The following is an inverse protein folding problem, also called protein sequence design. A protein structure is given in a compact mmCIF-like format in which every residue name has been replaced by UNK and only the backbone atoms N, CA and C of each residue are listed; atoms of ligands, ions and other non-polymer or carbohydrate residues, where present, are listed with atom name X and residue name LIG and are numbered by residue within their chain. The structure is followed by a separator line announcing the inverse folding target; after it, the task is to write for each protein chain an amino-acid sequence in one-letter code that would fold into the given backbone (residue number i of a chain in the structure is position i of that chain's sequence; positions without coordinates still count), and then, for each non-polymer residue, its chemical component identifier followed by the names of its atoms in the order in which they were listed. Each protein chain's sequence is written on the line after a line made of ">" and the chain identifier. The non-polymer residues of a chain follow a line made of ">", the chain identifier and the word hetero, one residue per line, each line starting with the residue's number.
data_IF_759427128555
#
_entry.id   IF_759427128555
#
_cell.length_a   1.000
_cell.length_b   1.000
_cell.length_c   1.000
_cell.angle_alpha   90.00
_cell.angle_beta   90.00
_cell.angle_gamma   90.00
#
_symmetry.space_group_name_H-M   'P 1'
#
loop_
_entity.id
_entity.type
_entity.pdbx_description
1 polymer ?
#
# COMPACT_ATOMS: atom_id res chain seq x y z
N UNK A 1 4.86 -17.54 -54.14
CA UNK A 1 3.88 -16.92 -53.59
C UNK A 1 4.13 -16.87 -52.30
N UNK A 2 4.18 -15.31 -51.99
CA UNK A 2 4.92 -14.89 -50.83
C UNK A 2 3.74 -15.32 -49.55
N UNK A 3 4.18 -16.02 -48.75
CA UNK A 3 3.22 -16.31 -47.40
C UNK A 3 3.20 -14.88 -46.86
N UNK A 4 1.78 -14.14 -46.30
CA UNK A 4 1.80 -13.16 -45.36
C UNK A 4 1.87 -13.62 -44.50
N UNK A 5 3.27 -12.57 -43.87
CA UNK A 5 3.79 -12.73 -42.39
C UNK A 5 2.67 -12.22 -41.68
N UNK A 6 2.24 -13.22 -40.46
CA UNK A 6 1.14 -13.28 -40.17
C UNK A 6 2.00 -12.06 -38.73
N UNK A 7 1.53 -11.19 -38.59
CA UNK A 7 1.49 -9.95 -37.95
C UNK A 7 0.23 -10.16 -36.67
N UNK A 8 0.43 -10.63 -35.25
CA UNK A 8 -0.90 -11.01 -34.59
C UNK A 8 -0.48 -10.26 -33.29
N UNK A 9 0.37 -9.41 -32.83
CA UNK A 9 1.27 -9.32 -31.73
C UNK A 9 -0.03 -8.40 -30.90
N UNK A 10 -0.88 -7.95 -31.37
CA UNK A 10 -1.99 -7.93 -30.18
C UNK A 10 -3.11 -8.90 -30.08
N UNK A 11 -2.99 -9.94 -30.59
CA UNK A 11 -4.26 -11.24 -30.34
C UNK A 11 -3.05 -11.94 -29.62
N UNK A 12 -1.61 -12.12 -29.90
CA UNK A 12 -0.66 -12.73 -28.92
C UNK A 12 -0.92 -12.23 -27.52
N UNK A 13 -1.15 -11.28 -27.25
CA UNK A 13 -1.83 -10.30 -25.90
C UNK A 13 -2.69 -10.65 -25.24
N UNK A 14 -3.41 -11.46 -25.80
CA UNK A 14 -5.34 -12.04 -25.20
C UNK A 14 -5.59 -12.13 -23.65
N UNK A 15 -4.19 -13.51 -23.30
CA UNK A 15 -4.19 -13.58 -22.41
C UNK A 15 -4.04 -13.31 -21.18
N UNK A 16 -2.97 -11.81 -21.46
CA UNK A 16 -2.37 -11.33 -20.54
C UNK A 16 -3.59 -10.30 -20.31
N UNK A 17 -4.19 -9.60 -21.66
CA UNK A 17 -5.29 -8.85 -21.59
C UNK A 17 -6.89 -9.44 -20.62
N UNK A 18 -7.10 -10.67 -20.74
CA UNK A 18 -7.69 -10.97 -19.79
C UNK A 18 -7.80 -11.31 -18.61
N UNK A 19 -5.85 -11.47 -18.22
CA UNK A 19 -6.05 -11.79 -16.74
C UNK A 19 -5.95 -10.49 -15.89
N UNK A 20 -4.90 -9.43 -16.56
CA UNK A 20 -4.93 -8.62 -15.90
C UNK A 20 -5.68 -7.37 -15.55
N UNK A 21 -6.84 -7.47 -16.32
CA UNK A 21 -8.18 -6.72 -16.85
C UNK A 21 -8.89 -7.74 -15.55
N UNK A 22 -9.40 -8.67 -15.32
CA UNK A 22 -9.99 -9.24 -14.11
C UNK A 22 -9.57 -8.98 -12.84
N UNK A 23 -8.14 -8.81 -13.03
CA UNK A 23 -7.18 -9.18 -11.08
C UNK A 23 -7.76 -7.45 -11.00
N UNK A 24 -8.17 -6.75 -11.73
CA UNK A 24 -8.79 -5.19 -11.13
C UNK A 24 -10.17 -4.85 -11.10
N UNK A 25 -10.66 -5.79 -12.46
CA UNK A 25 -12.22 -5.62 -12.02
C UNK A 25 -12.83 -6.58 -10.92
N UNK A 26 -11.76 -7.30 -10.50
CA UNK A 26 -12.32 -8.08 -9.52
C UNK A 26 -11.86 -7.29 -8.46
N UNK A 27 -11.53 -6.46 -8.15
CA UNK A 27 -11.17 -5.47 -7.32
C UNK A 27 -12.63 -4.64 -6.75
N UNK A 28 -12.96 -3.77 -7.97
CA UNK A 28 -14.13 -3.24 -7.87
C UNK A 28 -15.16 -4.04 -7.37
N UNK A 29 -15.70 -5.00 -8.30
CA UNK A 29 -16.82 -6.51 -8.12
C UNK A 29 -16.72 -6.59 -6.29
N UNK A 30 -15.42 -6.83 -5.70
CA UNK A 30 -15.25 -7.46 -4.86
C UNK A 30 -15.54 -6.62 -2.99
N UNK A 31 -15.27 -5.29 -3.71
CA UNK A 31 -15.80 -3.93 -3.06
C UNK A 31 -16.88 -3.45 -2.83
N UNK A 32 -17.91 -3.74 -4.14
CA UNK A 32 -19.03 -2.98 -4.14
C UNK A 32 -20.49 -4.07 -4.74
N UNK A 33 -20.51 -5.57 -4.53
CA UNK A 33 -21.01 -6.38 -4.95
C UNK A 33 -21.05 -7.59 -3.93
N UNK A 34 -19.87 -7.60 -3.53
CA UNK A 34 -19.28 -9.30 -2.80
C UNK A 34 -19.44 -9.26 -1.52
N UNK A 35 -18.59 -7.69 -1.25
CA UNK A 35 -18.93 -7.03 0.28
C UNK A 35 -18.90 -5.76 0.20
N UNK A 36 -19.54 -5.42 1.34
CA UNK A 36 -19.37 -3.74 1.48
C UNK A 36 -17.91 -3.20 1.56
N UNK A 37 -16.91 -3.19 1.14
CA UNK A 37 -15.48 -2.19 1.63
C UNK A 37 -15.38 -0.96 1.49
N UNK A 38 -16.09 -0.35 1.25
CA UNK A 38 -16.42 1.19 1.17
C UNK A 38 -17.23 1.97 2.10
N UNK A 39 -18.13 1.21 3.00
CA UNK A 39 -18.15 2.32 4.13
C UNK A 39 -17.26 2.01 5.01
N UNK A 40 -16.83 2.83 5.59
CA UNK A 40 -16.19 3.75 6.84
C UNK A 40 -16.47 2.78 8.14
N UNK A 41 -17.56 2.93 8.17
CA UNK A 41 -18.01 2.16 9.60
C UNK A 41 -17.68 0.57 9.59
N UNK A 42 -17.45 -0.35 8.32
CA UNK A 42 -17.82 -1.60 8.24
C UNK A 42 -15.80 -1.89 8.45
N UNK A 43 -16.21 -2.96 9.31
CA UNK A 43 -14.68 -4.14 9.34
C UNK A 43 -14.49 -4.30 8.00
N UNK A 44 -12.55 -3.95 7.94
CA UNK A 44 -12.00 -4.55 6.84
C UNK A 44 -12.23 -2.75 5.81
N UNK A 45 -13.20 -1.93 5.98
CA UNK A 45 -13.20 -0.41 5.05
C UNK A 45 -11.55 -0.69 4.29
N UNK A 46 -11.88 -0.35 3.33
CA UNK A 46 -10.55 -0.21 2.40
C UNK A 46 -9.54 0.61 2.42
N UNK A 47 -10.10 2.32 2.76
CA UNK A 47 -9.08 3.11 4.02
C UNK A 47 -8.22 2.33 4.60
N UNK A 48 -8.56 1.46 5.29
CA UNK A 48 -7.67 1.35 6.73
C UNK A 48 -6.23 0.64 6.12
N UNK A 49 -6.66 0.03 4.96
CA UNK A 49 -5.35 -0.68 4.45
C UNK A 49 -4.36 0.65 3.81
N UNK A 50 -4.57 1.42 3.84
CA UNK A 50 -3.71 2.78 3.05
C UNK A 50 -2.65 3.12 4.81
N UNK A 51 -3.61 2.89 5.70
CA UNK A 51 -2.40 3.08 6.41
C UNK A 51 -1.08 1.97 6.93
N UNK A 52 -1.56 1.04 6.51
CA UNK A 52 -0.52 -0.01 6.17
C UNK A 52 0.54 -0.09 4.91
N UNK A 53 0.25 1.04 3.69
CA UNK A 53 0.70 1.52 3.32
C UNK A 53 2.26 2.67 3.62
N UNK A 54 1.53 3.48 4.35
CA UNK A 54 2.04 4.24 4.62
C UNK A 54 3.73 3.95 5.16
N UNK A 55 4.30 3.21 6.01
CA UNK A 55 5.31 3.09 6.86
C UNK A 55 6.57 3.44 5.67
N UNK A 56 6.74 2.79 4.57
CA UNK A 56 7.58 2.05 3.93
C UNK A 56 6.78 2.42 2.49
N UNK A 57 6.19 3.22 2.06
CA UNK A 57 6.09 3.65 1.09
C UNK A 57 7.21 4.46 0.36
N UNK A 58 7.25 4.04 -0.67
CA UNK A 58 8.16 4.70 -1.89
C UNK A 58 8.48 5.91 -2.92
N UNK A 59 8.57 7.14 -2.33
CA UNK A 59 8.42 8.17 -3.47
C UNK A 59 6.82 8.85 -2.78
N UNK A 60 6.04 8.42 -2.47
CA UNK A 60 4.20 8.54 -2.72
C UNK A 60 3.92 8.41 -0.90
N UNK A 61 4.74 8.79 -0.08
CA UNK A 61 4.50 8.50 1.74
C UNK A 61 3.72 10.08 1.75
N UNK A 62 4.33 11.20 1.18
CA UNK A 62 3.61 12.54 1.38
C UNK A 62 1.89 12.12 1.27
N UNK A 63 1.84 11.74 0.39
CA UNK A 63 0.38 11.66 -0.11
C UNK A 63 -0.43 10.59 0.69
N UNK A 64 -0.12 9.69 0.77
CA UNK A 64 -0.57 8.51 1.79
C UNK A 64 -1.15 9.27 3.18
N UNK A 65 0.29 9.95 3.45
CA UNK A 65 0.07 10.59 4.94
C UNK A 65 -1.60 11.48 4.87
N UNK A 66 -1.34 12.56 3.61
CA UNK A 66 -2.53 13.37 3.60
C UNK A 66 -3.23 12.75 4.21
N UNK A 67 -3.65 12.01 3.26
CA UNK A 67 -5.22 11.21 2.72
C UNK A 67 -5.45 10.14 4.02
N UNK A 68 -4.55 9.23 4.75
CA UNK A 68 -4.53 9.06 6.55
C UNK A 68 -4.77 9.94 7.51
N UNK A 69 -4.72 11.20 7.09
CA UNK A 69 -5.29 12.20 7.88
C UNK A 69 -6.50 12.61 7.74
N UNK A 70 -6.91 12.79 6.76
CA UNK A 70 -7.99 13.26 6.12
C UNK A 70 -9.09 11.97 5.89
N UNK A 71 -9.98 11.48 6.92
CA UNK A 71 -10.67 10.11 6.71
C UNK A 71 -11.76 10.84 5.77
N UNK A 72 -12.39 12.16 5.29
CA UNK A 72 -13.44 12.24 4.02
C UNK A 72 -12.31 12.44 2.84
N UNK A 73 -11.91 12.54 2.41
CA UNK A 73 -10.50 13.07 1.70
C UNK A 73 -10.30 11.61 1.09
N UNK A 74 -9.71 10.45 2.28
CA UNK A 74 -9.80 9.59 1.87
C UNK A 74 -10.79 8.08 1.39
N UNK A 75 -11.91 8.39 1.85
CA UNK A 75 -13.15 7.68 1.15
C UNK A 75 -13.69 8.51 -0.38
N UNK A 76 -13.81 9.70 -0.78
CA UNK A 76 -13.83 9.69 -1.91
C UNK A 76 -12.59 9.49 -3.09
N UNK A 77 -11.42 9.31 -2.22
CA UNK A 77 -10.34 8.84 -3.12
C UNK A 77 -10.40 7.24 -3.39
N UNK A 78 -10.82 6.37 -2.37
CA UNK A 78 -10.90 5.02 -2.27
C UNK A 78 -12.48 4.64 -3.19
N UNK A 79 -13.31 5.59 -3.87
CA UNK A 79 -14.35 5.18 -4.70
C UNK A 79 -14.04 5.27 -5.57
N UNK A 80 -13.27 6.68 -6.07
CA UNK A 80 -12.46 6.89 -7.63
C UNK A 80 -11.85 5.83 -7.96
N UNK A 81 -10.71 5.36 -7.10
CA UNK A 81 -10.04 4.32 -7.34
C UNK A 81 -10.70 3.29 -7.95
N UNK A 82 -11.83 2.60 -6.86
CA UNK A 82 -12.24 1.40 -7.10
C UNK A 82 -12.79 1.73 -8.52
N UNK A 83 -13.45 2.84 -8.68
CA UNK A 83 -14.10 2.68 -9.66
C UNK A 83 -13.45 3.07 -11.10
N UNK A 84 -12.23 3.50 -10.87
CA UNK A 84 -11.15 3.29 -11.80
C UNK A 84 -10.83 2.42 -12.46
N UNK A 85 -10.03 1.15 -11.67
CA UNK A 85 -10.12 -0.16 -11.55
C UNK A 85 -10.83 -1.20 -11.91
N UNK A 86 -12.38 -0.89 -11.86
CA UNK A 86 -13.66 -1.30 -12.21
C UNK A 86 -13.38 -0.99 -13.63
N UNK A 87 -13.54 0.23 -14.11
CA UNK A 87 -13.75 0.79 -15.51
C UNK A 87 -12.32 0.32 -16.40
N UNK A 88 -10.91 0.46 -15.74
CA UNK A 88 -9.65 0.10 -16.72
C UNK A 88 -10.04 -1.39 -16.96
N UNK A 89 -10.38 -2.27 -15.76
CA UNK A 89 -10.63 -3.82 -15.53
C UNK A 89 -11.40 -3.81 -16.68
N UNK A 90 -12.90 -3.58 -16.65
CA UNK A 90 -13.73 -4.11 -17.84
C UNK A 90 -13.76 -3.55 -19.12
N UNK A 91 -12.38 -2.57 -19.47
CA UNK A 91 -12.77 -1.74 -20.57
C UNK A 91 -11.03 -2.37 -20.99
N UNK A 92 -10.30 -2.64 -20.54
CA UNK A 92 -9.46 -3.87 -21.06
C UNK A 92 -9.63 -5.60 -21.21
N UNK A 93 -10.38 -6.11 -20.39
CA UNK A 93 -11.38 -7.36 -21.05
C UNK A 93 -11.47 -7.35 -22.33
N UNK A 94 -12.71 -5.99 -22.58
CA UNK A 94 -12.70 -6.28 -23.57
C UNK A 94 -12.14 -5.83 -24.68
N UNK A 95 -11.00 -5.21 -24.54
CA UNK A 95 -10.00 -4.03 -25.94
C UNK A 95 -10.49 -2.91 -26.51
N UNK A 96 -11.09 -1.79 -25.67
CA UNK A 96 -12.13 -1.07 -25.43
C UNK A 96 -10.97 0.26 -25.25
N UNK A 97 -10.65 0.92 -26.15
CA UNK A 97 -9.39 1.69 -25.80
C UNK A 97 -7.89 1.14 -25.66
N UNK A 98 -7.68 0.12 -25.73
CA UNK A 98 -6.80 -0.69 -25.31
C UNK A 98 -5.78 -0.28 -24.49
N UNK A 99 -4.86 0.80 -25.68
CA UNK A 99 -3.65 1.76 -24.91
C UNK A 99 -3.85 2.30 -24.29
N UNK A 100 -5.21 3.22 -23.76
CA UNK A 100 -5.51 4.33 -22.90
C UNK A 100 -5.63 3.38 -21.58
N UNK A 101 -6.48 2.20 -21.83
CA UNK A 101 -6.34 1.58 -20.65
C UNK A 101 -5.08 0.99 -20.22
N UNK A 102 -4.15 0.26 -20.57
CA UNK A 102 -2.67 0.14 -20.30
C UNK A 102 -2.56 0.82 -20.09
N UNK A 103 -2.38 2.47 -20.10
CA UNK A 103 -1.66 3.44 -19.52
C UNK A 103 -2.11 3.50 -18.17
N UNK A 104 -3.59 3.22 -17.74
CA UNK A 104 -4.32 2.77 -16.10
C UNK A 104 -4.07 1.76 -15.93
N UNK A 105 -3.99 0.49 -16.82
CA UNK A 105 -2.80 -0.55 -15.90
C UNK A 105 -1.73 -0.48 -15.47
N UNK A 106 -0.77 0.68 -16.24
CA UNK A 106 0.39 0.79 -15.80
C UNK A 106 0.54 1.49 -14.21
N UNK A 107 -0.20 2.28 -14.78
CA UNK A 107 -0.60 3.87 -13.16
C UNK A 107 -1.14 2.64 -12.38
N UNK A 108 -1.80 2.12 -12.14
CA UNK A 108 -2.46 1.33 -11.04
C UNK A 108 -1.21 0.29 -10.38
N UNK A 109 -0.52 -0.30 -11.07
CA UNK A 109 0.15 -1.08 -10.75
C UNK A 109 1.38 -0.43 -10.36
N UNK A 110 2.14 0.63 -10.79
CA UNK A 110 2.75 1.48 -10.19
C UNK A 110 2.40 1.91 -8.85
N UNK A 111 1.09 2.51 -8.73
CA UNK A 111 0.63 2.26 -7.32
C UNK A 111 0.74 1.73 -6.89
N UNK A 112 0.50 0.65 -6.52
CA UNK A 112 0.65 -0.55 -5.64
C UNK A 112 2.43 -0.58 -5.36
N UNK A 113 3.18 -0.78 -6.46
CA UNK A 113 4.05 -0.99 -6.14
C UNK A 113 4.80 -0.09 -5.43
N UNK A 114 5.06 1.58 -5.45
CA UNK A 114 4.95 2.28 -4.54
C UNK A 114 4.49 2.35 -2.97
N UNK A 115 3.11 1.73 -3.20
CA UNK A 115 2.75 1.81 -2.14
C UNK A 115 2.77 0.78 -0.99
N UNK A 116 2.97 0.02 -1.69
CA UNK A 116 2.74 -1.47 -1.00
C UNK A 116 3.80 -2.62 -1.24
N UNK A 117 4.42 -2.39 -2.50
CA UNK A 117 5.55 -3.29 -2.79
C UNK A 117 6.71 -3.52 -2.10
N UNK A 118 6.50 -3.76 -0.40
CA UNK A 118 7.32 -4.16 0.33
C UNK A 118 6.28 -4.97 1.44
N UNK A 119 5.23 -4.72 1.48
CA UNK A 119 3.89 -5.87 1.80
C UNK A 119 4.30 -7.47 1.26
N UNK A 120 4.03 -8.23 1.97
CA UNK A 120 4.12 -9.27 1.98
C UNK A 120 4.63 -10.87 3.05
N UNK A 121 3.79 -11.19 3.94
CA UNK A 121 4.36 -11.54 5.04
C UNK A 121 4.60 -12.80 4.89
N UNK A 122 4.40 -13.75 3.57
CA UNK A 122 4.87 -14.88 3.23
C UNK A 122 5.39 -15.55 1.70
N UNK A 123 5.07 -13.94 0.83
CA UNK A 123 5.22 -14.09 -1.07
C UNK A 123 5.31 -12.63 -0.81
N UNK A 124 6.58 -12.13 -2.41
CA UNK A 124 6.46 -11.20 -2.29
C UNK A 124 4.84 -10.44 -3.38
N UNK A 125 4.06 -10.99 -2.98
CA UNK A 125 2.72 -10.62 -3.45
C UNK A 125 2.62 -9.15 -4.09
N UNK A 126 2.31 -8.30 -3.05
CA UNK A 126 2.39 -6.49 -3.63
C UNK A 126 3.01 -6.50 -4.82
N UNK A 127 4.42 -7.00 -4.51
CA UNK A 127 6.07 -6.27 -5.74
C UNK A 127 5.49 -6.88 -6.59
N UNK A 128 5.51 -8.37 -6.89
CA UNK A 128 5.02 -9.06 -8.08
C UNK A 128 3.42 -8.61 -8.31
N UNK A 129 2.85 -8.32 -8.03
CA UNK A 129 1.63 -7.53 -8.71
C UNK A 129 2.29 -6.31 -9.33
N UNK A 130 2.91 -5.30 -8.70
CA UNK A 130 3.30 -3.82 -9.18
C UNK A 130 4.23 -4.38 -10.06
N UNK A 131 5.07 -5.18 -10.33
CA UNK A 131 6.19 -5.15 -11.57
C UNK A 131 5.69 -5.78 -12.86
N UNK A 132 4.89 -7.01 -12.38
CA UNK A 132 4.17 -7.52 -13.63
C UNK A 132 3.65 -6.92 -14.29
N UNK A 133 2.69 -6.49 -13.63
CA UNK A 133 1.77 -5.13 -13.77
C UNK A 133 2.04 -4.08 -14.61
N UNK A 134 3.15 -3.51 -13.91
CA UNK A 134 3.96 -2.52 -15.20
C UNK A 134 4.65 -2.95 -16.19
N UNK A 135 4.65 -4.52 -16.26
CA UNK A 135 5.19 -5.17 -17.49
C UNK A 135 4.40 -5.24 -18.60
N UNK A 136 3.02 -5.85 -18.01
CA UNK A 136 2.22 -6.18 -18.98
C UNK A 136 1.19 -4.85 -19.55
N UNK A 137 1.12 -3.56 -18.42
CA UNK A 137 0.66 -2.71 -19.29
C UNK A 137 1.36 -1.95 -20.12
N UNK A 138 2.69 -1.91 -20.47
CA UNK A 138 3.55 -1.49 -20.97
C UNK A 138 3.63 -2.81 -22.58
N UNK A 139 3.35 -3.97 -22.22
CA UNK A 139 3.18 -4.52 -23.53
C UNK A 139 1.93 -4.31 -23.96
N UNK A 140 1.07 -4.21 -23.47
CA UNK A 140 -0.47 -4.33 -23.62
C UNK A 140 -0.66 -2.55 -24.61
N UNK A 141 0.18 -1.66 -24.05
CA UNK A 141 0.08 -0.08 -24.56
C UNK A 141 0.91 -0.38 -26.16
N UNK A 142 2.46 -1.34 -26.26
CA UNK A 142 2.90 -1.36 -27.23
C UNK A 142 2.30 -2.20 -28.62
N UNK A 143 1.75 -3.00 -28.17
CA UNK A 143 0.16 -4.25 -29.14
C UNK A 143 -0.91 -3.85 -29.90
N UNK A 144 -1.10 -3.11 -28.75
CA UNK A 144 -2.92 -3.05 -28.73
C UNK A 144 -3.40 -4.32 -28.47
N UNK A 145 -4.94 -4.14 -29.24
CA UNK A 145 -5.40 -5.43 -29.28
C UNK A 145 -5.78 -6.22 -30.58
N UNK A 146 -6.31 -7.44 -30.38
CA UNK A 146 -6.40 -8.19 -31.72
C UNK A 146 -7.49 -8.31 -31.77
N UNK A 147 -7.58 -9.54 -33.02
CA UNK A 147 -9.28 -9.77 -33.68
C UNK A 147 -10.48 -10.03 -32.46
N UNK A 148 -10.04 -10.60 -31.11
CA UNK A 148 -11.25 -10.42 -29.79
C UNK A 148 -11.25 -9.19 -29.59
N UNK A 149 -11.71 -8.24 -29.88
CA UNK A 149 -11.58 -6.74 -29.26
C UNK A 149 -13.10 -5.74 -29.83
N UNK A 150 -13.13 -4.73 -28.99
CA UNK A 150 -14.07 -3.87 -29.40
C UNK A 150 -13.36 -2.97 -30.51
N UNK A 151 -11.95 -2.71 -30.07
CA UNK A 151 -10.74 -1.59 -30.78
C UNK A 151 -11.09 -2.55 -32.41
N UNK A 152 -10.70 -3.65 -32.17
CA UNK A 152 -10.52 -4.58 -33.15
C UNK A 152 -12.29 -4.86 -34.52
N UNK A 153 -13.14 -4.41 -33.43
CA UNK A 153 -14.70 -4.52 -34.13
C UNK A 153 -15.31 -2.97 -34.71
N UNK A 154 -14.77 -2.06 -34.12
CA UNK A 154 -14.73 -1.09 -34.57
C UNK A 154 -13.80 -0.06 -35.64
N UNK A 155 -12.42 -0.89 -35.93
CA UNK A 155 -11.96 -0.44 -36.75
C UNK A 155 -12.19 -1.24 -38.38
N UNK A 156 -13.07 -2.46 -38.08
CA UNK A 156 -13.59 -3.27 -39.36
C UNK A 156 -14.60 -2.52 -39.89
N UNK A 157 -15.72 -1.94 -38.58
CA UNK A 157 -16.89 -1.09 -39.23
C UNK A 157 -16.45 0.29 -39.60
N UNK A 158 -15.25 0.84 -40.00
CA UNK A 158 -14.83 1.92 -40.29
C UNK A 158 -15.55 3.09 -39.22
N UNK A 159 -16.02 3.00 -38.14
CA UNK A 159 -16.63 4.02 -37.50
C UNK A 159 -15.71 5.36 -37.09
N UNK A 160 -16.09 6.38 -37.02
CA UNK A 160 -16.07 7.95 -37.28
C UNK A 160 -14.16 8.09 -36.29
N UNK A 161 -14.71 7.60 -35.17
CA UNK A 161 -13.86 7.57 -34.22
C UNK A 161 -12.34 7.12 -34.44
N UNK A 162 -12.33 5.53 -35.19
CA UNK A 162 -11.29 5.34 -35.55
C UNK A 162 -10.61 6.10 -36.95
N UNK A 163 -10.98 7.00 -37.13
CA UNK A 163 -10.44 7.99 -38.41
C UNK A 163 -9.77 9.04 -37.59
N UNK A 164 -10.09 9.26 -36.54
CA UNK A 164 -9.13 10.37 -35.57
C UNK A 164 -7.45 9.94 -35.03
N UNK A 165 -6.56 11.11 -35.06
CA UNK A 165 -5.40 10.71 -34.61
C UNK A 165 -5.15 10.04 -32.92
N UNK A 166 -6.47 10.63 -32.06
CA UNK A 166 -6.66 9.90 -30.81
C UNK A 166 -6.56 8.72 -30.60
N UNK A 167 -7.58 8.17 -31.75
CA UNK A 167 -7.32 6.44 -31.78
C UNK A 167 -6.46 5.51 -31.63
N UNK A 168 -5.66 6.34 -33.17
CA UNK A 168 -4.44 6.17 -33.42
C UNK A 168 -3.53 5.69 -32.09
N UNK A 169 -3.30 6.83 -31.57
CA UNK A 169 -2.35 6.78 -30.06
C UNK A 169 -3.08 6.00 -29.25
N UNK A 170 -4.61 6.14 -28.72
CA UNK A 170 -5.18 5.39 -27.50
C UNK A 170 -5.82 4.07 -28.13
N UNK A 171 -6.41 3.58 -28.75
CA UNK A 171 -7.25 3.07 -29.38
C UNK A 171 -5.96 1.36 -30.25
N UNK A 172 -6.64 0.95 -30.94
CA UNK A 172 -5.51 -0.48 -31.09
C UNK A 172 -5.51 -0.13 -32.79
N UNK A 173 -4.69 -1.08 -33.25
CA UNK A 173 -4.27 -1.22 -34.73
C UNK A 173 -2.56 -0.60 -34.89
N UNK A 174 -2.40 0.38 -35.98
CA UNK A 174 -0.72 0.54 -35.90
C UNK A 174 -0.76 1.93 -35.62
N UNK A 175 0.24 2.09 -34.96
CA UNK A 175 0.83 2.90 -33.92
C UNK A 175 1.80 3.69 -34.83
N UNK A 176 1.55 5.21 -34.83
CA UNK A 176 1.64 6.23 -35.75
C UNK A 176 3.51 6.46 -35.17
N UNK A 177 4.41 5.42 -35.27
CA UNK A 177 5.74 5.41 -34.91
C UNK A 177 6.17 4.77 -36.11
N UNK A 178 7.54 5.31 -36.45
CA UNK A 178 8.66 4.88 -37.12
C UNK A 178 9.28 3.80 -36.43
N UNK A 179 9.49 2.48 -37.01
CA UNK A 179 10.05 1.29 -36.70
C UNK A 179 11.22 1.16 -36.03
N UNK A 180 12.35 2.64 -36.21
CA UNK A 180 13.52 2.82 -35.61
C UNK A 180 13.27 3.00 -34.16
N UNK A 181 12.02 4.02 -34.53
CA UNK A 181 11.76 4.74 -32.86
C UNK A 181 11.14 3.78 -31.72
N UNK A 182 10.09 3.02 -32.65
CA UNK A 182 9.68 1.82 -31.77
C UNK A 182 10.60 1.16 -31.48
N UNK A 183 11.60 0.18 -32.21
CA UNK A 183 12.30 -0.98 -31.44
C UNK A 183 13.66 -0.13 -30.11
N UNK A 184 13.34 1.30 -30.20
CA UNK A 184 14.42 2.14 -29.51
C UNK A 184 13.16 1.86 -27.72
N UNK A 185 11.90 2.43 -28.26
CA UNK A 185 11.00 2.65 -27.34
C UNK A 185 10.99 1.43 -26.48
N UNK A 186 10.87 0.25 -27.20
CA UNK A 186 10.56 -1.14 -26.80
C UNK A 186 11.70 -1.53 -25.56
N UNK A 187 13.00 -1.27 -26.39
CA UNK A 187 14.79 -1.81 -25.85
C UNK A 187 14.34 -1.27 -24.31
N UNK A 188 14.47 0.44 -24.30
CA UNK A 188 14.65 1.25 -23.28
C UNK A 188 13.19 1.05 -22.46
N UNK A 189 12.58 1.55 -22.72
CA UNK A 189 11.01 0.53 -21.67
C UNK A 189 11.22 -0.79 -21.26
N UNK A 190 11.68 -1.33 -21.93
CA UNK A 190 11.64 -3.11 -21.07
C UNK A 190 13.41 -3.12 -20.13
N UNK A 191 14.59 -2.06 -20.70
CA UNK A 191 15.74 -2.14 -19.37
C UNK A 191 15.14 -1.25 -18.75
N UNK A 192 14.43 -0.25 -18.60
CA UNK A 192 13.74 0.38 -17.54
C UNK A 192 12.71 0.06 -16.68
N UNK A 193 11.93 -1.09 -17.32
CA UNK A 193 11.25 -1.75 -16.31
C UNK A 193 11.79 -2.64 -15.46
N UNK A 194 13.55 -3.28 -16.22
CA UNK A 194 13.87 -4.23 -15.18
C UNK A 194 14.46 -3.61 -14.54
N UNK A 195 15.27 -2.26 -14.64
CA UNK A 195 15.66 -1.47 -13.72
C UNK A 195 14.97 -1.36 -12.80
N UNK A 196 13.52 -0.99 -12.67
CA UNK A 196 12.61 -0.78 -11.28
C UNK A 196 12.51 -2.09 -10.69
N UNK A 197 12.32 -2.92 -10.94
CA UNK A 197 12.10 -4.20 -11.00
C UNK A 197 13.36 -4.67 -10.03
N UNK A 198 14.50 -4.33 -10.61
CA UNK A 198 15.63 -4.87 -9.61
C UNK A 198 16.06 -3.41 -8.22
N UNK A 199 16.03 -3.10 -8.88
CA UNK A 199 15.85 -1.76 -7.78
C UNK A 199 14.92 -1.78 -6.49
N UNK A 200 13.05 -1.86 -7.21
CA UNK A 200 12.84 -1.87 -5.48
C UNK A 200 12.64 -3.42 -5.01
N UNK A 201 13.06 -4.29 -5.32
CA UNK A 201 13.36 -5.71 -5.02
C UNK A 201 14.55 -5.44 -3.90
N UNK A 202 15.46 -4.93 -4.52
CA UNK A 202 16.56 -4.43 -3.11
C UNK A 202 16.17 -3.28 -2.37
N UNK A 203 15.48 -2.81 -2.67
CA UNK A 203 14.90 -1.27 -1.69
C UNK A 203 14.00 -2.07 -0.91
N UNK A 204 13.25 -2.93 -1.24
CA UNK A 204 11.99 -3.64 -0.50
C UNK A 204 12.08 -4.78 0.32
N UNK A 205 13.13 -5.53 -0.51
CA UNK A 205 13.60 -6.91 0.62
C UNK A 205 14.84 -7.39 0.54
N UNK A 206 16.02 -6.68 -0.08
CA UNK A 206 17.31 -6.52 -0.22
C UNK A 206 17.46 -7.94 -0.88
N UNK A 207 16.66 -7.98 -2.19
CA UNK A 207 16.75 -9.13 -2.76
C UNK A 207 18.05 -9.37 -3.54
N UNK A 208 19.02 -8.55 -4.36
CA UNK A 208 19.71 -8.77 -4.92
C UNK A 208 21.13 -8.64 -3.98
N UNK A 209 21.70 -7.73 -2.85
CA UNK A 209 23.25 -7.74 -2.39
C UNK A 209 22.31 -7.60 -1.02
N UNK A 210 23.43 -8.31 -0.22
CA UNK A 210 23.22 -7.65 1.32
C UNK A 210 22.29 -8.72 1.71
N UNK A 211 21.68 -8.43 3.01
CA UNK A 211 20.75 -9.30 3.93
C UNK A 211 20.06 -9.37 3.53
N UNK A 212 18.93 -10.43 3.05
CA UNK A 212 17.66 -10.32 2.92
C UNK A 212 16.70 -10.08 4.43
N UNK A 213 15.44 -9.05 4.20
CA UNK A 213 14.84 -8.68 5.25
C UNK A 213 13.40 -8.88 4.84
N UNK A 214 12.63 -9.59 5.89
CA UNK A 214 10.91 -8.88 5.50
C UNK A 214 10.21 -8.25 6.64
N UNK A 215 10.15 -6.71 5.92
CA UNK A 215 9.37 -6.06 6.73
C UNK A 215 8.20 -6.41 7.55
N UNK A 216 7.58 -7.48 6.82
CA UNK A 216 5.87 -7.70 6.69
C UNK A 216 6.27 -9.28 8.34
N UNK A 217 7.09 -9.85 8.51
CA UNK A 217 6.85 -10.11 9.13
C UNK A 217 6.63 -9.95 10.91
N UNK A 218 7.84 -9.27 11.59
CA UNK A 218 7.72 -9.25 12.59
C UNK A 218 7.29 -7.50 12.84
N UNK A 219 6.65 -7.13 14.25
CA UNK A 219 6.07 -6.36 14.39
C UNK A 219 7.07 -5.29 14.51
N UNK A 220 6.88 -3.94 14.60
CA UNK A 220 8.25 -2.76 15.12
C UNK A 220 7.25 -1.63 15.21
N UNK A 221 7.63 -0.88 16.44
CA UNK A 221 7.03 0.40 16.95
C UNK A 221 8.12 1.28 17.38
N UNK A 222 7.64 2.23 16.94
CA UNK A 222 8.46 3.30 16.76
C UNK A 222 7.98 4.14 18.32
N UNK A 223 8.28 5.13 18.92
CA UNK A 223 7.84 5.69 20.42
C UNK A 223 9.13 6.92 20.26
N UNK A 224 7.89 8.26 20.10
CA UNK A 224 8.58 9.35 19.66
C UNK A 224 7.74 10.54 20.03
N UNK A 225 8.38 11.56 20.49
CA UNK A 225 7.64 13.30 21.08
C UNK A 225 7.61 12.60 22.80
N UNK A 226 8.27 11.11 23.00
CA UNK A 226 8.39 11.44 24.88
C UNK A 226 8.28 12.09 25.98
N UNK A 227 7.65 12.63 26.67
CA UNK A 227 7.66 13.55 27.60
C UNK A 227 7.06 13.43 28.86
N UNK A 228 7.83 13.87 29.80
CA UNK A 228 7.45 13.26 31.19
C UNK A 228 7.21 14.60 32.08
N UNK A 229 6.70 15.08 32.70
CA UNK A 229 6.64 16.53 33.12
C UNK A 229 4.99 16.17 34.22
N UNK A 230 5.17 16.68 35.38
CA UNK A 230 4.70 16.29 36.80
C UNK A 230 4.19 14.83 36.81
N UNK A 231 3.02 14.92 36.54
CA UNK A 231 2.15 13.86 36.39
C UNK A 231 1.80 12.96 35.15
N UNK A 232 2.45 13.56 34.31
CA UNK A 232 2.00 13.36 32.89
C UNK A 232 3.25 12.54 32.15
N UNK A 233 2.67 11.66 31.85
CA UNK A 233 3.68 10.72 30.71
C UNK A 233 2.85 10.73 29.38
N UNK A 234 3.51 11.68 28.42
CA UNK A 234 3.21 10.97 26.54
C UNK A 234 4.06 10.86 25.86
N UNK A 235 3.42 10.09 24.72
CA UNK A 235 4.48 9.66 23.75
C UNK A 235 4.09 9.16 22.50
N UNK A 236 4.06 9.65 21.69
CA UNK A 236 3.51 9.07 20.08
C UNK A 236 4.04 7.51 20.08
N UNK A 237 2.93 6.69 19.92
CA UNK A 237 3.49 5.30 19.39
C UNK A 237 2.97 5.42 17.77
N UNK A 238 3.74 4.80 16.83
CA UNK A 238 3.78 4.26 15.40
C UNK A 238 4.39 2.90 15.49
N UNK A 239 3.62 2.23 14.23
CA UNK A 239 4.00 0.90 13.98
C UNK A 239 4.50 1.10 12.35
N UNK A 240 5.30 0.68 12.43
CA UNK A 240 6.06 0.78 11.32
C UNK A 240 6.38 -0.75 10.36
N UNK A 241 6.12 -1.56 11.26
CA UNK A 241 6.51 -3.00 10.46
C UNK A 241 5.50 -4.20 11.10
N UNK A 242 5.90 -5.24 10.39
CA UNK A 242 4.81 -6.45 10.45
C UNK A 242 3.49 -6.93 10.15
N UNK A 243 2.89 -7.79 10.63
CA UNK A 243 1.77 -8.74 9.58
C UNK A 243 0.45 -7.27 9.15
N UNK A 244 0.06 -7.24 8.67
CA UNK A 244 -1.18 -6.14 7.89
C UNK A 244 -1.76 -7.15 8.21
N UNK A 245 -2.74 -8.16 8.51
CA UNK A 245 -3.83 -8.55 8.90
C UNK A 245 -4.16 -8.91 10.39
N UNK A 246 -2.85 -8.55 11.49
CA UNK A 246 -2.81 -8.72 12.51
C UNK A 246 -2.04 -7.59 13.28
N UNK A 247 -2.59 -6.68 14.59
CA UNK A 247 -2.20 -6.22 15.45
C UNK A 247 -0.39 -6.52 16.32
N UNK A 248 -0.29 -5.61 16.42
CA UNK A 248 0.89 -5.86 18.01
C UNK A 248 0.05 -5.92 19.26
N UNK A 249 0.03 -6.64 20.25
CA UNK A 249 -0.77 -6.96 21.16
C UNK A 249 0.21 -6.21 22.13
N UNK A 250 -0.01 -4.99 22.81
CA UNK A 250 0.83 -4.80 23.77
C UNK A 250 0.13 -5.04 25.08
N UNK A 251 0.80 -6.34 26.29
CA UNK A 251 0.47 -6.38 27.34
C UNK A 251 1.15 -5.79 28.43
N UNK A 252 2.48 -5.37 28.12
CA UNK A 252 2.91 -4.45 29.32
C UNK A 252 3.69 -2.82 29.32
N UNK A 253 3.53 -2.15 29.75
CA UNK A 253 4.12 -0.57 29.56
C UNK A 253 5.18 -0.65 31.22
N UNK A 254 6.10 -0.25 30.86
CA UNK A 254 6.85 0.00 32.07
C UNK A 254 7.76 1.08 32.23
N UNK A 255 7.60 2.19 33.47
CA UNK A 255 8.69 3.26 32.97
C UNK A 255 9.87 2.88 34.01
N UNK A 256 10.92 2.13 34.24
CA UNK A 256 12.20 2.45 34.32
C UNK A 256 13.08 3.75 34.85
N UNK A 257 13.42 3.87 35.91
CA UNK A 257 14.71 4.63 36.35
C UNK A 257 16.02 4.39 35.49
N UNK A 258 17.02 5.40 36.45
CA UNK A 258 18.44 5.05 35.53
C UNK A 258 19.16 3.50 35.99
N UNK A 259 18.35 3.18 37.63
CA UNK A 259 18.97 1.92 38.20
C UNK A 259 18.47 0.60 37.63
N UNK A 260 17.05 1.10 36.71
CA UNK A 260 16.38 -0.06 36.27
C UNK A 260 14.94 -0.80 37.01
N UNK A 261 14.85 0.57 38.22
CA UNK A 261 13.83 -0.32 39.19
C UNK A 261 12.16 0.41 38.46
N UNK A 262 11.64 -0.54 38.31
CA UNK A 262 10.14 0.05 37.84
C UNK A 262 9.31 0.69 38.98
N UNK A 263 9.58 1.97 38.24
CA UNK A 263 8.58 3.01 39.03
C UNK A 263 7.44 2.94 38.44
N UNK A 264 6.92 3.05 37.29
CA UNK A 264 5.28 3.15 36.80
C UNK A 264 5.40 1.73 36.09
N UNK A 265 3.55 1.34 35.97
CA UNK A 265 3.85 -0.04 35.02
C UNK A 265 1.99 0.08 34.65
N UNK A 266 1.83 -0.40 33.41
CA UNK A 266 0.26 -0.95 32.90
C UNK A 266 0.84 -2.50 32.80
N UNK A 267 -0.57 -3.41 33.35
CA UNK A 267 -0.06 -4.21 33.21
C UNK A 267 -1.63 -4.66 31.87
N UNK A 268 -1.58 -6.14 31.52
CA UNK A 268 -2.45 -6.59 30.14
C UNK A 268 -4.25 -6.22 30.60
N UNK A 269 -4.18 -6.48 31.74
CA UNK A 269 -5.60 -6.27 32.11
C UNK A 269 -6.01 -4.05 32.21
N UNK A 270 -4.97 -3.43 32.71
CA UNK A 270 -5.29 -2.20 32.45
C UNK A 270 -5.11 -1.50 31.40
N UNK A 271 -4.23 -2.01 30.45
CA UNK A 271 -4.00 -1.96 29.09
C UNK A 271 -5.48 -2.40 27.93
N UNK A 272 -6.06 -3.23 28.40
CA UNK A 272 -7.29 -3.76 27.87
C UNK A 272 -8.61 -2.83 27.89
N UNK A 273 -8.51 -2.01 29.23
CA UNK A 273 -9.49 -0.93 29.97
C UNK A 273 -8.96 0.22 30.15
N UNK A 274 -8.54 0.77 29.14
CA UNK A 274 -7.60 2.16 29.09
C UNK A 274 -9.52 2.96 28.87
N UNK A 275 -9.09 3.80 29.59
CA UNK A 275 -10.26 5.02 29.64
C UNK A 275 -10.43 5.75 28.24
N UNK A 276 -11.36 6.69 28.11
CA UNK A 276 -11.78 7.03 26.99
C UNK A 276 -11.02 8.49 27.19
N UNK A 277 -9.81 8.97 26.00
CA UNK A 277 -9.46 10.03 26.15
C UNK A 277 -7.90 10.22 26.18
N UNK A 278 -7.76 8.59 26.79
CA UNK A 278 -6.01 8.30 26.43
C UNK A 278 -5.49 8.22 25.98
N UNK A 279 -5.64 8.00 24.24
CA UNK A 279 -5.47 7.40 23.27
C UNK A 279 -5.95 8.52 22.58
N UNK A 280 -5.06 9.15 21.84
CA UNK A 280 -5.61 10.51 20.72
C UNK A 280 -4.99 9.72 19.19
N UNK A 281 -5.95 9.63 18.36
CA UNK A 281 -5.49 8.64 17.06
C UNK A 281 -5.44 9.79 16.26
N UNK A 282 -3.80 9.77 15.42
CA UNK A 282 -3.41 10.87 14.09
C UNK A 282 -4.32 10.31 12.70
N UNK A 283 -4.76 8.87 12.43
CA UNK A 283 -4.86 8.14 11.35
C UNK A 283 -5.99 7.50 11.62
N UNK A 284 -6.55 6.73 10.44
CA UNK A 284 -8.00 6.04 10.56
C UNK A 284 -7.61 5.00 11.06
N UNK A 285 -6.96 4.11 10.75
CA UNK A 285 -6.32 3.00 11.44
C UNK A 285 -5.74 3.59 12.52
N UNK A 286 -6.82 2.91 13.96
CA UNK A 286 -6.78 3.18 15.56
C UNK A 286 -6.00 2.48 16.29
N UNK A 287 -5.04 3.06 17.39
CA UNK A 287 -4.82 2.16 18.55
C UNK A 287 -5.82 2.27 19.40
N UNK A 288 -6.13 1.25 19.85
CA UNK A 288 -7.42 1.31 20.64
C UNK A 288 -7.52 -0.36 21.91
N UNK A 289 -8.31 -0.31 23.00
CA UNK A 289 -7.77 -1.37 23.99
C UNK A 289 -8.74 -2.31 23.22
N UNK A 290 -8.13 -3.72 23.20
CA UNK A 290 -8.64 -4.88 22.64
C UNK A 290 -8.92 -5.69 24.05
N UNK A 291 -9.99 -6.93 23.63
CA UNK A 291 -10.35 -7.35 24.64
C UNK A 291 -9.35 -7.82 25.57
N UNK A 292 -7.83 -8.63 25.46
CA UNK A 292 -7.35 -8.66 26.29
C UNK A 292 -5.80 -7.85 26.44
N UNK A 293 -5.46 -6.92 25.64
CA UNK A 293 -4.52 -5.92 25.18
C UNK A 293 -4.71 -5.01 24.56
N UNK A 294 -3.95 -3.63 24.73
CA UNK A 294 -3.82 -2.39 23.80
C UNK A 294 -3.41 -3.22 22.31
N UNK A 295 -4.02 -2.64 21.23
CA UNK A 295 -4.22 -3.02 19.97
C UNK A 295 -3.05 -1.79 19.01
N UNK A 296 -2.25 -2.07 18.48
CA UNK A 296 -1.84 -1.73 17.55
C UNK A 296 -1.71 -1.93 16.16
N UNK A 297 -2.45 -1.17 15.28
CA UNK A 297 -2.82 -1.89 13.89
C UNK A 297 -1.50 -1.46 12.83
N UNK A 298 -0.78 -2.08 11.89
CA UNK A 298 -0.03 -1.27 10.89
C UNK A 298 0.13 -0.42 11.18
N UNK A 299 0.95 0.50 11.01
CA UNK A 299 0.68 1.62 10.22
C UNK A 299 -0.55 2.89 11.32
N UNK A 300 -1.28 2.22 12.13
CA UNK A 300 -1.55 3.16 13.16
C UNK A 300 -0.37 3.98 13.91
N UNK A 301 -0.95 5.13 14.36
CA UNK A 301 0.01 6.24 15.06
C UNK A 301 -1.18 6.71 16.07
N UNK A 302 -1.14 7.28 17.29
CA UNK A 302 -1.42 7.66 17.61
C UNK A 302 -0.71 8.26 19.15
N UNK A 303 -1.21 9.62 19.95
CA UNK A 303 -0.47 9.63 21.37
C UNK A 303 -1.13 9.47 22.67
N UNK A 304 -0.49 8.82 23.42
CA UNK A 304 -0.84 8.25 24.46
C UNK A 304 -0.47 9.14 25.53
N UNK A 305 -1.65 9.16 26.38
CA UNK A 305 -1.38 9.90 27.37
C UNK A 305 -1.41 9.65 28.91
N UNK A 306 -0.52 9.20 29.60
CA UNK A 306 -0.86 8.87 31.12
C UNK A 306 -0.89 9.73 32.20
N UNK A 307 -1.62 9.92 33.42
CA UNK A 307 -1.97 10.57 34.18
C UNK A 307 -1.59 9.50 35.57
N UNK A 308 -0.62 10.16 36.26
CA UNK A 308 -0.25 8.96 37.72
C UNK A 308 0.66 10.27 38.78
N UNK A 309 0.44 10.34 40.29
CA UNK A 309 0.65 10.86 41.12
C UNK A 309 2.11 10.22 41.23
N UNK A 310 2.18 9.08 41.06
CA UNK A 310 3.61 8.62 41.37
C UNK A 310 4.60 9.54 40.48
N UNK A 311 4.35 10.05 39.11
CA UNK A 311 5.35 10.42 38.16
C UNK A 311 5.79 11.85 39.10
N UNK A 312 4.68 12.34 39.34
CA UNK A 312 5.13 13.86 40.14
C UNK A 312 6.45 13.82 40.97
N UNK A 313 6.51 12.85 42.07
CA UNK A 313 7.66 12.87 42.25
C UNK A 313 8.38 12.65 42.44
N UNK A 314 8.70 12.25 41.05
CA UNK A 314 10.17 11.69 40.07
C UNK A 314 11.32 12.68 40.06
N UNK A 315 12.19 12.39 40.55
CA UNK A 315 13.48 13.10 40.44
C UNK A 315 13.64 13.57 39.13
N UNK A 316 14.76 15.03 39.08
CA UNK A 316 15.35 15.35 37.52
C UNK A 316 15.81 13.86 36.81
N UNK A 317 16.12 13.61 35.89
CA UNK A 317 16.97 12.18 35.58
C UNK A 317 16.37 11.58 34.03
N UNK A 318 16.82 10.75 34.10
CA UNK A 318 16.74 9.79 32.36
C UNK A 318 15.47 8.67 32.60
N UNK A 319 14.58 8.65 31.83
CA UNK A 319 13.64 7.30 32.52
C UNK A 319 13.54 6.63 31.23
N UNK A 320 13.11 5.46 31.27
CA UNK A 320 13.26 4.25 29.98
C UNK A 320 11.84 3.63 30.33
N UNK A 321 10.81 4.13 29.55
CA UNK A 321 9.75 3.69 28.77
C UNK A 321 10.11 2.23 27.72
N UNK A 322 9.59 1.34 28.20
CA UNK A 322 9.31 -0.14 27.85
C UNK A 322 8.37 -0.95 27.77
N UNK A 323 7.85 -0.76 26.09
CA UNK A 323 6.57 -1.67 25.63
C UNK A 323 6.47 -3.18 25.26
N UNK A 324 6.11 -3.84 25.52
CA UNK A 324 5.67 -5.42 25.06
C UNK A 324 4.94 -5.66 24.37
N UNK A 325 5.26 -6.96 23.69
CA UNK A 325 4.33 -7.21 22.98
C UNK A 325 4.18 -8.84 23.54
N UNK A 326 2.98 -9.22 23.19
CA UNK A 326 2.36 -10.77 23.74
C UNK A 326 3.75 -11.75 23.22
N UNK A 327 4.32 -11.31 21.78
CA UNK A 327 5.46 -12.74 21.56
C UNK A 327 6.68 -12.50 22.44
N UNK A 328 6.81 -11.09 23.23
CA UNK A 328 7.89 -11.34 24.06
C UNK A 328 8.96 -9.92 23.63
N UNK A 329 8.38 -9.48 22.56
CA UNK A 329 8.98 -8.78 21.77
C UNK A 329 8.86 -7.09 22.56
N UNK A 330 10.14 -6.49 22.79
CA UNK A 330 10.02 -5.17 23.17
C UNK A 330 10.60 -4.32 22.37
N UNK A 331 10.44 -2.70 22.75
CA UNK A 331 10.75 -1.55 22.57
C UNK A 331 10.96 -0.75 23.73
N UNK A 332 12.03 0.47 23.18
CA UNK A 332 12.34 0.92 24.63
C UNK A 332 13.18 2.16 24.16
N UNK A 333 12.24 3.28 24.79
CA UNK A 333 12.81 4.45 24.89
C UNK A 333 13.21 5.35 25.79
N UNK A 334 14.10 6.25 26.04
CA UNK A 334 14.71 6.70 26.69
C UNK A 334 14.04 8.65 27.14
N UNK A 335 13.21 8.67 28.14
CA UNK A 335 12.78 10.19 28.09
C UNK A 335 13.38 10.54 29.08
N UNK A 336 13.51 12.19 28.92
CA UNK A 336 14.86 13.08 29.58
C UNK A 336 12.92 13.67 30.99
N UNK A 337 13.26 13.88 31.80
CA UNK A 337 12.19 14.52 32.56
C UNK A 337 13.43 15.77 33.14
N UNK A 338 13.07 16.82 32.74
CA UNK A 338 13.61 18.22 32.85
C UNK A 338 13.32 19.25 34.43
#
# INVERSE_FOLDING_TARGET
>A
MKLPLKNDSGFLTLSLRMVVGWTYFSAFFRRTILADKLDPETAGYIGEKFNHFLPNALGIKPMILYLVENPDILWYHMVAFTIIEGLVGLFIIFGLFTRLMSIGVFGLAMGILLGSGWIGTTCLDEWQIGVLGIATGFVLFLTGSGRYSIDYYLLKKQAAITKTKGFAWLGSGLIPLKNSLFSKIVLIGSFFILGLTLYTNQVFHGGLWGTLHNKSVKPKLEITKAQLQQDHLSFDLFRTEGVDVYGAWIIKMDLSDANGDVIWSLDQSQLAHLNEGVIDNYYVAQIQPGKHSLIVPLGAKARLHFRNETLKTLAKGTYTLKITDISGLHWEHKIPKL
#
